data_IF_425964120023
#
_entry.id   IF_425964120023
#
_cell.length_a   1.000
_cell.length_b   1.000
_cell.length_c   1.000
_cell.angle_alpha   90.00
_cell.angle_beta   90.00
_cell.angle_gamma   90.00
#
_symmetry.space_group_name_H-M   'P 1'
#
loop_
_entity.id
_entity.type
_entity.pdbx_description
1 polymer ?
#
# COMPACT_ATOMS: atom_id res chain seq x y z
N UNK A 1 2.71 -5.08 1.90
CA UNK A 1 3.54 -6.07 2.95
C UNK A 1 2.21 -6.67 3.85
N UNK A 2 2.65 -8.11 3.54
CA UNK A 2 1.86 -9.50 4.33
C UNK A 2 2.31 -9.28 6.06
N UNK A 3 1.14 -9.15 7.03
CA UNK A 3 1.74 -8.78 8.33
C UNK A 3 1.77 -10.46 8.53
N UNK A 4 0.96 -11.46 7.77
CA UNK A 4 1.06 -12.66 8.47
C UNK A 4 2.42 -13.52 8.51
N UNK A 5 2.74 -13.44 9.73
CA UNK A 5 4.25 -14.73 10.20
C UNK A 5 5.23 -14.32 10.64
N UNK A 6 4.82 -12.85 10.86
CA UNK A 6 5.79 -12.30 12.14
C UNK A 6 5.80 -12.75 13.60
N UNK A 7 6.53 -13.03 14.45
CA UNK A 7 6.45 -13.78 15.70
C UNK A 7 6.14 -12.16 16.50
N UNK A 8 5.67 -10.94 16.31
CA UNK A 8 5.73 -10.00 17.12
C UNK A 8 4.01 -9.34 16.73
N UNK A 9 3.48 -9.92 15.74
CA UNK A 9 2.16 -9.70 15.10
C UNK A 9 1.23 -9.62 16.75
N UNK A 10 0.08 -8.89 16.90
CA UNK A 10 -1.06 -9.10 17.52
C UNK A 10 -2.04 -9.70 16.92
N UNK A 11 -3.05 -11.01 17.76
CA UNK A 11 -4.27 -11.00 17.11
C UNK A 11 -5.36 -10.06 17.43
N UNK A 12 -5.49 -10.04 16.10
CA UNK A 12 -7.24 -9.26 16.17
C UNK A 12 -8.13 -9.52 15.91
N UNK A 13 -9.31 -9.48 16.66
CA UNK A 13 -10.43 -10.30 17.36
C UNK A 13 -11.63 -8.91 17.08
N UNK A 14 -12.67 -8.96 16.35
CA UNK A 14 -13.97 -8.28 16.26
C UNK A 14 -15.33 -8.89 16.46
N UNK A 15 -15.50 -8.30 17.31
CA UNK A 15 -17.11 -8.85 17.68
C UNK A 15 -16.75 -10.25 18.26
N UNK A 16 -15.62 -10.74 19.25
CA UNK A 16 -15.74 -12.23 19.72
C UNK A 16 -14.87 -13.33 18.38
N UNK A 17 -14.81 -12.58 17.39
CA UNK A 17 -14.23 -13.82 15.69
C UNK A 17 -13.01 -13.18 15.91
N UNK A 18 -12.01 -13.93 15.31
CA UNK A 18 -10.71 -13.55 15.06
C UNK A 18 -10.21 -13.21 13.75
N UNK A 19 -9.66 -12.10 13.71
CA UNK A 19 -9.38 -11.90 11.89
C UNK A 19 -8.25 -11.41 11.40
N UNK A 20 -8.01 -11.34 10.30
CA UNK A 20 -6.75 -11.12 9.80
C UNK A 20 -6.53 -9.43 10.20
N UNK A 21 -5.32 -8.99 9.91
CA UNK A 21 -4.89 -7.49 9.81
C UNK A 21 -5.69 -6.98 8.74
N UNK A 22 -5.54 -7.57 7.98
CA UNK A 22 -5.74 -6.85 6.57
C UNK A 22 -7.36 -6.44 6.74
N UNK A 23 -8.23 -7.46 7.12
CA UNK A 23 -9.65 -7.56 7.89
C UNK A 23 -10.15 -6.36 8.44
N UNK A 24 -8.92 -5.57 9.46
CA UNK A 24 -8.72 -4.65 10.37
C UNK A 24 -8.91 -3.38 8.98
N UNK A 25 -7.91 -3.51 8.48
CA UNK A 25 -7.07 -2.41 7.49
C UNK A 25 -8.19 -2.10 6.83
N UNK A 26 -9.04 -2.97 6.19
CA UNK A 26 -10.32 -2.61 5.66
C UNK A 26 -11.36 -2.34 6.00
N UNK A 27 -11.68 -2.27 7.80
CA UNK A 27 -12.15 -1.90 8.22
C UNK A 27 -12.91 -0.21 8.17
N UNK A 28 -14.10 -0.25 8.65
CA UNK A 28 -14.64 1.24 8.54
C UNK A 28 -14.18 1.60 9.87
N UNK A 29 -13.40 2.47 10.12
CA UNK A 29 -13.52 3.42 11.77
C UNK A 29 -14.92 3.64 12.18
N UNK A 30 -15.47 4.65 11.12
CA UNK A 30 -16.77 4.54 11.99
C UNK A 30 -18.15 3.73 12.22
N UNK A 31 -17.51 2.44 12.23
CA UNK A 31 -18.26 0.82 12.37
C UNK A 31 -18.18 0.62 13.82
N UNK A 32 -16.78 1.37 14.37
CA UNK A 32 -16.00 0.60 15.90
C UNK A 32 -16.53 1.59 16.75
N UNK A 33 -17.27 0.96 17.70
CA UNK A 33 -17.58 1.41 19.31
C UNK A 33 -16.61 1.30 20.01
N UNK A 34 -15.79 0.60 20.31
CA UNK A 34 -14.55 0.74 21.09
C UNK A 34 -13.66 -0.48 20.28
N UNK A 35 -12.12 -0.14 21.02
CA UNK A 35 -10.95 -0.57 21.05
C UNK A 35 -9.82 -1.32 21.99
N UNK A 36 -10.18 -2.75 23.02
CA UNK A 36 -9.29 -2.90 23.94
C UNK A 36 -8.43 -3.69 23.49
N UNK A 37 -7.10 -3.27 24.19
CA UNK A 37 -5.51 -3.69 23.88
C UNK A 37 -5.42 -4.73 24.87
N UNK A 38 -5.25 -5.79 25.15
CA UNK A 38 -5.18 -7.06 25.79
C UNK A 38 -3.86 -6.84 25.97
N UNK A 39 -3.02 -6.92 26.74
CA UNK A 39 -0.85 -7.48 26.73
C UNK A 39 -0.96 -8.31 28.08
N UNK A 40 -1.92 -8.82 28.55
CA UNK A 40 -1.32 -9.43 30.01
C UNK A 40 -1.54 -10.77 29.57
N UNK A 41 -1.24 -12.21 30.80
CA UNK A 41 -1.55 -13.44 30.35
C UNK A 41 -2.72 -13.73 30.89
N UNK A 42 -3.98 -12.82 30.88
CA UNK A 42 -5.34 -12.93 30.26
C UNK A 42 -5.81 -13.31 28.76
N UNK A 43 -4.83 -12.32 28.21
CA UNK A 43 -4.88 -12.44 26.74
C UNK A 43 -4.21 -14.26 26.11
N UNK A 44 -3.93 -14.44 26.73
CA UNK A 44 -2.92 -16.14 26.24
C UNK A 44 -4.00 -17.13 26.58
N UNK A 45 -4.88 -16.58 27.73
CA UNK A 45 -5.31 -17.68 28.45
C UNK A 45 -7.02 -17.94 27.29
N UNK A 46 -7.34 -16.93 27.21
CA UNK A 46 -8.59 -16.49 26.10
C UNK A 46 -8.06 -17.00 24.87
N UNK A 47 -6.75 -16.44 24.10
CA UNK A 47 -6.76 -16.68 22.52
C UNK A 47 -5.30 -17.53 22.25
N UNK A 48 -5.06 -18.03 23.26
CA UNK A 48 -3.75 -19.11 23.26
C UNK A 48 -2.20 -18.79 23.39
N UNK A 49 -1.07 -19.55 22.36
CA UNK A 49 0.09 -19.08 22.16
C UNK A 49 0.30 -17.65 21.14
N UNK A 50 -0.71 -18.00 20.41
CA UNK A 50 -0.68 -17.05 19.44
C UNK A 50 -0.83 -15.50 20.05
N UNK A 51 -1.52 -14.91 21.18
CA UNK A 51 -1.35 -13.93 21.63
C UNK A 51 -0.09 -13.37 22.77
N UNK A 52 0.93 -13.96 22.76
CA UNK A 52 1.73 -13.75 23.26
C UNK A 52 2.71 -12.16 22.81
N UNK A 53 1.99 -11.89 21.54
CA UNK A 53 2.74 -10.51 21.16
C UNK A 53 1.12 -9.68 21.55
N UNK A 54 0.38 -9.89 22.05
CA UNK A 54 -0.91 -9.44 22.46
C UNK A 54 -2.25 -9.97 21.73
N UNK A 55 -3.41 -9.17 22.35
CA UNK A 55 -4.62 -9.26 21.49
C UNK A 55 -5.32 -7.82 21.52
N UNK A 56 -5.87 -7.63 20.10
CA UNK A 56 -6.27 -6.17 19.44
C UNK A 56 -8.22 -6.23 19.72
N UNK A 57 -8.83 -6.44 20.59
CA UNK A 57 -10.42 -6.29 20.65
C UNK A 57 -11.03 -5.25 20.30
N UNK A 58 -11.54 -5.72 19.07
CA UNK A 58 -12.78 -4.33 18.71
C UNK A 58 -14.08 -4.96 18.22
N UNK A 59 -14.68 -4.19 19.33
CA UNK A 59 -16.38 -3.86 19.15
C UNK A 59 -16.88 -3.22 18.23
N UNK A 60 -17.42 -3.83 17.52
CA UNK A 60 -18.15 -2.78 16.84
C UNK A 60 -19.91 -2.23 17.10
N UNK A 61 -20.29 -1.38 16.52
CA UNK A 61 -21.56 -0.58 17.00
C UNK A 61 -22.71 -0.96 17.24
N UNK A 62 -23.56 -1.17 18.14
CA UNK A 62 -24.70 -2.02 18.34
C UNK A 62 -25.45 -1.48 17.23
N UNK A 63 -26.26 -2.19 16.55
CA UNK A 63 -27.28 -2.45 15.76
C UNK A 63 -28.80 -1.59 16.95
N UNK A 64 -29.10 -0.44 15.89
CA UNK A 64 -30.32 0.46 16.21
C UNK A 64 -31.58 -0.03 15.20
N UNK A 65 -32.91 -0.05 16.11
CA UNK A 65 -33.73 -0.27 16.04
C UNK A 65 -34.65 1.48 15.38
N UNK A 66 -35.39 1.04 14.88
CA UNK A 66 -36.02 2.63 14.63
C UNK A 66 -36.67 2.26 12.75
N UNK A 67 -36.97 3.49 12.24
CA UNK A 67 -37.64 4.00 11.23
C UNK A 67 -35.99 3.37 10.01
N UNK A 68 -36.52 2.74 8.86
CA UNK A 68 -35.46 3.09 7.53
C UNK A 68 -34.53 3.78 7.62
N UNK A 69 -33.52 4.25 7.70
CA UNK A 69 -32.76 5.23 7.83
C UNK A 69 -31.74 4.67 6.71
N UNK A 70 -31.37 5.52 5.62
CA UNK A 70 -30.36 5.35 4.45
C UNK A 70 -29.39 6.55 4.52
N UNK A 71 -28.32 5.69 4.81
CA UNK A 71 -26.95 6.96 4.98
C UNK A 71 -25.89 6.74 3.51
N UNK A 72 -25.15 7.55 3.10
CA UNK A 72 -24.45 7.52 2.37
C UNK A 72 -22.98 8.29 2.70
N UNK A 73 -21.76 7.78 2.70
CA UNK A 73 -20.94 8.45 3.09
C UNK A 73 -19.32 8.63 1.38
N UNK A 74 -19.23 9.76 1.44
CA UNK A 74 -17.86 9.82 0.34
C UNK A 74 -16.78 10.38 0.85
N UNK A 75 -15.66 9.57 0.24
CA UNK A 75 -14.64 10.32 0.98
C UNK A 75 -13.40 10.44 -0.34
N UNK A 76 -12.85 11.41 -0.94
CA UNK A 76 -11.94 11.74 -2.04
C UNK A 76 -10.47 12.27 -1.02
N UNK A 77 -9.49 11.64 -1.56
CA UNK A 77 -8.33 11.60 -0.69
C UNK A 77 -7.34 12.19 -1.94
N UNK A 78 -6.26 13.38 -1.72
CA UNK A 78 -5.36 13.65 -2.83
C UNK A 78 -3.88 13.36 -2.06
N UNK A 79 -3.14 12.55 -3.10
CA UNK A 79 -1.74 12.31 -2.27
C UNK A 79 -1.04 12.28 -3.36
N UNK A 80 0.34 13.43 -2.83
CA UNK A 80 1.39 13.61 -3.43
C UNK A 80 2.51 13.15 -2.92
N UNK A 81 3.42 12.93 -4.00
CA UNK A 81 4.98 12.56 -3.45
C UNK A 81 5.46 13.90 -2.86
N UNK A 82 6.39 13.32 -1.24
CA UNK A 82 7.31 14.76 -1.18
C UNK A 82 8.62 14.31 -1.63
N UNK A 83 9.15 14.93 -2.15
CA UNK A 83 10.92 14.45 -1.84
C UNK A 83 11.46 15.36 -1.31
N UNK A 84 11.38 16.67 -0.70
CA UNK A 84 12.29 17.71 0.05
C UNK A 84 13.12 17.42 0.76
N UNK A 85 13.33 15.74 1.46
CA UNK A 85 14.31 15.40 2.42
C UNK A 85 15.75 14.74 1.31
N UNK A 86 15.36 14.71 -0.42
CA UNK A 86 15.95 14.09 -1.19
C UNK A 86 16.50 15.04 -1.76
N UNK A 87 18.00 15.54 -0.88
CA UNK A 87 19.20 16.50 -1.48
C UNK A 87 20.32 15.64 -2.38
N UNK A 88 19.83 14.97 -3.47
CA UNK A 88 20.27 14.69 -4.61
C UNK A 88 21.49 15.32 -5.19
N UNK A 89 22.44 14.94 -5.99
CA UNK A 89 23.42 16.21 -6.55
C UNK A 89 22.45 16.04 -8.37
N UNK A 90 22.61 17.08 -9.42
CA UNK A 90 22.12 17.46 -10.26
C UNK A 90 23.05 16.51 -11.10
N UNK A 91 23.22 16.43 -12.72
CA UNK A 91 24.29 15.55 -13.33
C UNK A 91 25.89 15.78 -13.17
N UNK A 92 26.19 17.89 -13.25
CA UNK A 92 27.38 18.03 -13.50
C UNK A 92 27.68 18.09 -11.90
N UNK A 93 27.20 18.24 -11.14
CA UNK A 93 27.52 18.40 -9.92
C UNK A 93 27.90 16.99 -9.04
N UNK A 94 26.80 15.91 -9.73
CA UNK A 94 27.00 14.29 -9.14
C UNK A 94 28.91 14.01 -10.07
N UNK A 95 28.88 14.27 -11.48
CA UNK A 95 30.03 13.81 -12.28
C UNK A 95 31.93 14.57 -11.65
N UNK A 96 31.27 15.73 -11.16
CA UNK A 96 32.52 16.20 -10.76
C UNK A 96 33.01 16.05 -8.82
N UNK A 97 31.52 15.65 -8.21
CA UNK A 97 32.11 15.23 -7.18
C UNK A 97 32.89 13.38 -7.27
N UNK A 98 32.25 12.96 -8.26
CA UNK A 98 32.64 11.45 -8.81
C UNK A 98 34.45 11.39 -8.81
N UNK A 99 34.48 12.59 -9.90
CA UNK A 99 35.78 12.84 -10.37
C UNK A 99 36.89 13.24 -9.00
N UNK A 100 36.30 14.29 -8.24
CA UNK A 100 37.11 14.42 -6.95
C UNK A 100 37.76 13.36 -6.10
N UNK A 101 36.43 12.57 -5.71
CA UNK A 101 36.40 11.24 -5.01
C UNK A 101 37.37 10.26 -6.02
N UNK A 102 38.44 10.27 -6.83
CA UNK A 102 39.12 9.55 -7.75
C UNK A 102 37.92 8.54 -7.95
N UNK A 103 36.94 8.48 -8.15
CA UNK A 103 36.32 6.92 -8.92
C UNK A 103 36.70 7.00 -10.61
N UNK A 104 37.59 7.37 -11.22
CA UNK A 104 37.99 8.06 -12.54
C UNK A 104 39.55 8.00 -12.10
N UNK A 105 40.22 7.40 -11.04
CA UNK A 105 41.63 6.82 -11.47
C UNK A 105 41.90 5.72 -10.91
N UNK A 106 43.01 5.56 -11.51
CA UNK A 106 43.66 3.97 -11.30
C UNK A 106 44.84 4.09 -11.44
N UNK A 107 45.78 3.03 -11.00
CA UNK A 107 47.31 2.95 -11.10
C UNK A 107 47.90 2.38 -12.27
N UNK A 108 46.49 1.16 -13.23
CA UNK A 108 46.61 0.38 -14.11
C UNK A 108 46.45 0.86 -15.23
N UNK A 109 47.63 1.48 -16.28
CA UNK A 109 47.36 2.08 -17.58
C UNK A 109 46.04 1.65 -18.49
N UNK A 110 46.01 0.67 -18.47
CA UNK A 110 44.54 0.12 -19.30
C UNK A 110 43.38 0.27 -18.49
N UNK A 111 43.42 0.09 -17.58
CA UNK A 111 42.30 0.46 -16.62
C UNK A 111 41.74 2.26 -16.62
N UNK A 112 42.98 2.84 -16.18
CA UNK A 112 42.91 4.43 -16.52
C UNK A 112 42.58 4.65 -17.53
N UNK A 113 43.02 4.06 -18.93
CA UNK A 113 42.13 4.21 -19.95
C UNK A 113 40.75 4.12 -20.58
N UNK A 114 40.18 2.95 -19.61
CA UNK A 114 38.89 2.39 -19.88
C UNK A 114 38.15 4.03 -18.68
N UNK A 115 38.75 3.91 -17.95
CA UNK A 115 37.87 5.17 -16.93
C UNK A 115 37.72 6.33 -17.57
N UNK A 116 39.00 7.13 -18.29
CA UNK A 116 39.23 8.19 -18.59
C UNK A 116 37.96 8.47 -20.36
N UNK A 117 37.29 7.23 -20.67
CA UNK A 117 36.86 7.29 -21.76
C UNK A 117 35.59 7.43 -21.38
N UNK A 118 35.08 6.35 -20.15
CA UNK A 118 34.07 6.60 -19.44
C UNK A 118 33.25 8.09 -18.79
N UNK A 119 34.16 8.66 -18.00
CA UNK A 119 34.17 9.97 -17.81
C UNK A 119 34.14 10.94 -18.82
N UNK A 120 34.58 10.92 -20.03
CA UNK A 120 34.47 11.97 -21.84
C UNK A 120 33.26 11.40 -21.94
N UNK A 121 32.48 10.25 -22.09
CA UNK A 121 31.19 9.86 -22.28
C UNK A 121 30.59 10.49 -21.43
N UNK A 122 30.47 10.17 -19.76
CA UNK A 122 29.44 11.28 -19.13
C UNK A 122 29.52 12.43 -19.15
N UNK A 123 30.99 12.99 -19.39
CA UNK A 123 30.73 14.34 -19.58
C UNK A 123 30.37 15.09 -20.75
N UNK A 124 30.20 14.43 -22.29
CA UNK A 124 29.34 14.78 -23.11
C UNK A 124 28.18 14.83 -22.62
N UNK A 125 27.38 13.39 -21.93
CA UNK A 125 26.29 13.57 -21.84
C UNK A 125 25.82 14.75 -20.89
N UNK A 126 26.30 15.35 -20.23
CA UNK A 126 26.06 16.43 -19.16
C UNK A 126 26.01 17.64 -19.74
N UNK A 127 27.20 17.81 -20.76
CA UNK A 127 27.08 18.90 -22.25
C UNK A 127 25.98 19.33 -22.88
N UNK A 128 25.46 18.10 -22.87
CA UNK A 128 24.37 17.57 -24.04
C UNK A 128 22.52 18.34 -23.19
N UNK A 129 22.81 18.24 -21.87
CA UNK A 129 21.75 18.95 -20.88
C UNK A 129 21.16 17.72 -20.03
N UNK A 130 21.86 16.58 -20.33
CA UNK A 130 21.39 15.22 -19.53
C UNK A 130 21.14 15.92 -17.91
N UNK A 131 20.03 15.62 -17.47
CA UNK A 131 20.67 15.45 -16.45
C UNK A 131 18.74 15.28 -15.66
N UNK A 132 19.04 13.51 -15.39
CA UNK A 132 17.29 12.46 -15.33
C UNK A 132 17.03 13.20 -13.99
N UNK A 133 15.92 13.40 -13.80
CA UNK A 133 15.03 13.18 -12.59
C UNK A 133 14.35 11.91 -12.38
N UNK A 134 15.22 10.86 -11.66
CA UNK A 134 15.42 10.07 -11.80
C UNK A 134 13.86 9.27 -10.57
N UNK A 135 13.95 10.60 -9.14
CA UNK A 135 13.08 10.34 -7.94
C UNK A 135 11.67 10.58 -8.39
N UNK A 136 11.70 11.14 -9.57
CA UNK A 136 9.87 12.07 -10.43
C UNK A 136 9.47 10.84 -11.25
N UNK A 137 10.36 10.24 -11.63
CA UNK A 137 10.20 9.24 -12.85
C UNK A 137 8.93 8.07 -12.64
N UNK A 138 9.04 7.15 -11.01
CA UNK A 138 8.22 6.24 -10.99
C UNK A 138 7.01 6.93 -10.24
N UNK A 139 6.92 8.34 -10.07
CA UNK A 139 5.62 8.83 -9.06
C UNK A 139 4.51 9.65 -9.94
N UNK A 140 3.78 9.75 -9.46
CA UNK A 140 2.27 10.09 -9.78
C UNK A 140 1.49 10.95 -8.32
N UNK A 141 0.79 12.07 -8.60
CA UNK A 141 -0.10 12.67 -7.64
C UNK A 141 -1.20 11.37 -8.30
N UNK A 142 -1.96 11.05 -6.78
CA UNK A 142 -2.75 10.05 -6.57
C UNK A 142 -4.28 10.74 -6.05
N UNK A 143 -4.94 10.06 -6.85
CA UNK A 143 -6.38 10.15 -6.01
C UNK A 143 -7.00 9.05 -5.99
N UNK A 144 -7.06 8.42 -4.59
CA UNK A 144 -7.72 7.95 -3.85
C UNK A 144 -9.41 8.20 -3.11
N UNK A 145 -10.58 7.40 -3.57
CA UNK A 145 -12.13 7.50 -3.23
C UNK A 145 -12.49 6.42 -2.66
N UNK A 146 -13.68 6.62 -1.57
CA UNK A 146 -14.32 5.99 -1.37
C UNK A 146 -15.47 6.14 -1.00
N UNK A 147 -16.76 5.18 -1.13
CA UNK A 147 -17.99 5.12 -1.15
C UNK A 147 -18.28 4.56 -0.41
N UNK A 148 -19.22 4.83 0.62
CA UNK A 148 -20.66 3.26 1.49
C UNK A 148 -21.48 4.03 1.31
N UNK A 149 -22.65 2.98 1.17
CA UNK A 149 -24.01 3.06 1.47
C UNK A 149 -24.39 2.17 2.48
N UNK A 150 -25.43 2.66 3.28
CA UNK A 150 -25.82 2.06 4.99
C UNK A 150 -27.30 2.28 4.91
N UNK A 151 -27.74 0.87 5.09
CA UNK A 151 -29.19 0.73 5.39
C UNK A 151 -29.31 0.25 6.94
N UNK A 152 -29.99 1.04 7.80
CA UNK A 152 -30.19 0.82 8.78
C UNK A 152 -31.68 0.68 9.42
N UNK A 153 -32.68 -0.31 10.18
CA UNK A 153 -34.01 -0.24 10.48
C UNK A 153 -34.12 -1.05 11.27
N UNK A 154 -35.49 -1.92 11.57
CA UNK A 154 -35.67 -2.65 12.54
C UNK A 154 -36.50 -1.76 13.94
N UNK A 155 -37.16 -2.97 14.12
CA UNK A 155 -38.10 -2.62 16.00
C UNK A 155 -37.36 -3.23 17.33
N UNK A 156 -37.88 -3.16 17.91
CA UNK A 156 -37.56 -3.99 19.33
C UNK A 156 -37.17 -5.51 18.71
N UNK A 157 -38.02 -6.22 18.37
CA UNK A 157 -37.88 -7.63 17.75
C UNK A 157 -36.67 -7.77 17.03
N UNK A 158 -36.37 -6.75 15.42
CA UNK A 158 -35.57 -7.14 14.91
C UNK A 158 -34.84 -5.92 14.67
N UNK A 159 -33.98 -6.07 14.57
CA UNK A 159 -32.75 -5.29 13.94
C UNK A 159 -32.21 -5.72 13.01
N UNK A 160 -31.27 -4.46 12.06
CA UNK A 160 -31.01 -5.07 10.87
C UNK A 160 -29.66 -3.83 10.50
N UNK A 161 -28.92 -4.11 9.96
CA UNK A 161 -27.79 -2.91 9.22
C UNK A 161 -27.35 -3.71 7.69
N UNK A 162 -27.21 -2.90 6.75
CA UNK A 162 -26.68 -3.49 5.52
C UNK A 162 -26.06 -2.46 4.95
N UNK A 163 -24.51 -2.69 4.77
CA UNK A 163 -23.70 -1.62 4.49
C UNK A 163 -23.13 -2.38 3.17
N UNK A 164 -23.15 -1.66 2.23
CA UNK A 164 -22.23 -2.20 0.99
C UNK A 164 -21.05 -0.36 0.94
N UNK A 165 -19.87 -1.00 0.62
CA UNK A 165 -18.65 0.08 0.89
C UNK A 165 -17.89 -0.25 -0.91
N UNK A 166 -17.70 0.51 -1.41
CA UNK A 166 -16.33 0.86 -2.74
C UNK A 166 -15.44 1.70 -2.48
N UNK A 167 -13.81 1.28 -2.47
CA UNK A 167 -12.68 1.78 -2.17
C UNK A 167 -12.24 1.34 -3.33
N UNK A 168 -11.52 2.37 -4.22
CA UNK A 168 -10.30 2.65 -4.79
C UNK A 168 -9.02 3.40 -4.01
N UNK A 169 -7.96 3.21 -3.27
CA UNK A 169 -6.97 3.64 -3.09
C UNK A 169 -5.61 3.50 -4.09
N UNK A 170 -5.45 4.37 -4.44
CA UNK A 170 -4.32 4.56 -5.58
C UNK A 170 -3.22 5.05 -5.00
N UNK A 171 -1.60 4.94 -5.55
CA UNK A 171 -0.67 4.70 -4.94
C UNK A 171 -0.01 6.16 -5.69
N UNK A 172 1.15 6.44 -4.71
CA UNK A 172 1.51 7.66 -5.53
C UNK A 172 3.24 6.61 -6.71
N UNK A 173 2.87 5.60 -5.97
CA UNK A 173 3.80 4.76 -7.34
C UNK A 173 3.03 4.33 -8.18
N UNK A 174 3.15 5.29 -9.70
CA UNK A 174 2.70 4.66 -10.95
C UNK A 174 2.28 2.89 -10.99
N UNK A 175 1.18 2.50 -11.35
CA UNK A 175 1.08 1.39 -11.41
C UNK A 175 0.59 0.97 -10.03
N UNK A 176 0.59 1.46 -8.78
CA UNK A 176 0.40 0.53 -7.63
C UNK A 176 -0.98 1.18 -7.13
N UNK A 177 -2.09 0.34 -7.30
CA UNK A 177 -3.63 0.99 -6.99
C UNK A 177 -3.64 -0.80 -5.75
N UNK A 178 -5.07 -0.22 -5.32
CA UNK A 178 -6.18 -1.22 -4.52
C UNK A 178 -7.52 -0.88 -4.82
N UNK A 179 -7.87 -1.74 -5.06
CA UNK A 179 -9.74 -1.91 -5.16
C UNK A 179 -10.33 -2.74 -4.19
N UNK A 180 -10.99 -2.44 -3.93
CA UNK A 180 -12.22 -2.82 -2.66
C UNK A 180 -13.76 -3.46 -2.37
N UNK A 181 -13.89 -3.97 -2.96
CA UNK A 181 -16.01 -4.40 -2.77
C UNK A 181 -16.20 -4.81 -1.62
N UNK A 182 -16.98 -4.18 -0.54
CA UNK A 182 -17.28 -5.42 0.54
C UNK A 182 -18.80 -5.05 0.90
N UNK A 183 -19.59 -5.88 1.45
CA UNK A 183 -21.02 -5.70 2.13
C UNK A 183 -20.65 -6.72 3.43
N UNK A 184 -21.21 -6.04 4.27
CA UNK A 184 -21.63 -6.07 5.83
C UNK A 184 -23.11 -6.65 6.09
N UNK A 185 -23.20 -7.60 6.29
CA UNK A 185 -24.71 -7.73 6.80
C UNK A 185 -24.72 -7.85 8.49
N UNK A 186 -25.82 -7.05 9.17
CA UNK A 186 -25.86 -7.46 10.70
C UNK A 186 -27.34 -7.39 11.18
N UNK A 187 -27.71 -8.56 11.22
CA UNK A 187 -29.15 -8.95 11.55
C UNK A 187 -29.04 -9.24 13.66
N UNK A 188 -30.24 -8.62 14.21
CA UNK A 188 -30.48 -9.24 15.46
C UNK A 188 -31.96 -9.75 15.82
N UNK A 189 -32.09 -10.46 16.07
CA UNK A 189 -33.36 -10.84 16.13
C UNK A 189 -33.84 -11.71 17.70
N UNK A 190 -34.44 -11.12 18.23
CA UNK A 190 -34.78 -11.31 19.95
C UNK A 190 -36.30 -11.88 19.78
N UNK A 191 -36.18 -13.57 19.44
CA UNK A 191 -37.37 -14.45 19.75
C UNK A 191 -38.45 -13.83 20.92
N UNK A 192 -38.09 -13.54 22.41
CA UNK A 192 -38.53 -13.81 23.43
C UNK A 192 -38.06 -13.42 24.75
N UNK A 193 -37.69 -12.11 24.36
CA UNK A 193 -37.24 -11.55 25.73
C UNK A 193 -36.03 -11.95 26.36
N UNK A 194 -35.93 -13.34 26.70
CA UNK A 194 -34.72 -14.90 26.69
C UNK A 194 -33.93 -15.06 25.97
N UNK A 195 -34.28 -15.30 24.68
CA UNK A 195 -33.51 -15.52 23.60
C UNK A 195 -33.43 -14.67 23.02
N UNK A 196 -32.00 -14.73 21.98
CA UNK A 196 -31.50 -13.74 21.37
C UNK A 196 -30.74 -14.34 20.23
N UNK A 197 -30.65 -14.27 19.09
CA UNK A 197 -29.91 -14.46 17.99
C UNK A 197 -29.10 -13.66 17.31
N UNK A 198 -28.27 -13.20 17.13
CA UNK A 198 -27.46 -12.33 16.18
C UNK A 198 -26.43 -13.36 15.16
N UNK A 199 -26.83 -12.15 13.83
CA UNK A 199 -25.70 -12.89 12.04
C UNK A 199 -24.86 -11.62 12.40
N UNK A 200 -23.82 -11.81 11.87
CA UNK A 200 -22.84 -10.76 11.24
C UNK A 200 -22.44 -11.47 10.33
N UNK A 201 -22.46 -11.60 8.83
CA UNK A 201 -22.37 -11.66 7.67
C UNK A 201 -20.84 -10.75 6.70
N UNK A 202 -20.06 -10.70 6.66
CA UNK A 202 -19.01 -10.11 5.79
C UNK A 202 -18.81 -10.55 4.44
N UNK A 203 -18.76 -9.97 3.36
CA UNK A 203 -18.27 -10.68 2.25
C UNK A 203 -17.16 -9.47 1.79
N UNK A 204 -16.20 -9.96 1.43
CA UNK A 204 -14.88 -8.69 0.47
C UNK A 204 -14.62 -8.94 -0.73
N UNK A 205 -14.11 -8.53 -1.53
CA UNK A 205 -13.20 -8.90 -2.90
C UNK A 205 -11.87 -7.91 -2.88
N UNK A 206 -11.38 -7.89 -2.92
CA UNK A 206 -10.25 -7.14 -2.78
C UNK A 206 -9.01 -7.51 -4.01
N UNK A 207 -8.57 -6.17 -4.53
CA UNK A 207 -7.59 -6.98 -5.50
C UNK A 207 -7.04 -5.63 -5.38
N UNK A 208 -5.57 -5.86 -5.23
CA UNK A 208 -4.50 -5.23 -5.64
C UNK A 208 -3.22 -5.04 -6.35
N UNK A 209 -2.96 -4.26 -7.00
CA UNK A 209 -1.86 -4.07 -8.29
C UNK A 209 -0.62 -4.08 -7.49
N UNK A 210 0.85 -3.76 -7.86
CA UNK A 210 2.23 -3.78 -7.54
C UNK A 210 2.36 -3.07 -8.48
N UNK A 211 3.16 -1.76 -8.06
CA UNK A 211 3.61 -1.15 -9.09
C UNK A 211 5.11 -1.70 -10.02
N UNK A 212 4.54 -1.59 -11.41
CA UNK A 212 5.53 -2.24 -12.27
C UNK A 212 7.17 -1.29 -11.88
N UNK A 213 6.79 -0.10 -11.41
CA UNK A 213 8.20 0.65 -11.33
C UNK A 213 9.44 -0.14 -9.88
N UNK A 214 8.62 -1.14 -9.36
CA UNK A 214 9.87 -2.05 -8.54
C UNK A 214 9.76 -0.61 -7.09
N UNK A 215 10.62 -0.95 -6.34
CA UNK A 215 11.52 -0.22 -5.59
C UNK A 215 11.35 0.96 -5.60
N UNK A 216 11.35 1.85 -4.84
CA UNK A 216 11.52 3.17 -4.70
C UNK A 216 13.25 3.60 -4.65
N UNK A 217 13.90 2.96 -4.21
CA UNK A 217 15.10 2.87 -3.52
C UNK A 217 15.95 2.77 -4.73
N UNK A 218 15.70 1.76 -5.80
CA UNK A 218 16.67 1.59 -6.89
C UNK A 218 16.22 2.84 -7.86
N UNK A 219 15.30 4.10 -8.00
CA UNK A 219 15.18 5.06 -8.80
C UNK A 219 15.74 5.98 -7.98
N UNK A 220 15.94 6.16 -6.63
CA UNK A 220 17.09 7.05 -5.53
C UNK A 220 18.71 6.75 -5.75
N UNK A 221 18.83 5.58 -6.72
CA UNK A 221 20.07 5.36 -6.34
C UNK A 221 21.18 5.21 -7.92
N UNK A 222 20.11 5.76 -9.25
CA UNK A 222 20.04 5.86 -10.45
C UNK A 222 20.78 7.40 -10.28
N UNK A 223 21.77 7.53 -11.41
CA UNK A 223 22.92 8.30 -11.67
C UNK A 223 21.93 9.60 -12.53
N UNK A 224 21.96 10.65 -12.12
CA UNK A 224 21.43 11.88 -13.10
C UNK A 224 22.01 12.53 -14.35
N UNK A 225 23.02 11.56 -14.66
CA UNK A 225 23.73 11.96 -15.52
C UNK A 225 23.54 10.80 -16.97
N UNK A 226 22.72 9.44 -16.73
CA UNK A 226 22.28 8.55 -17.12
C UNK A 226 20.95 9.06 -18.45
N UNK A 227 21.21 9.22 -19.51
CA UNK A 227 19.87 9.33 -20.50
C UNK A 227 19.18 7.94 -20.54
N UNK A 228 18.01 7.90 -19.89
CA UNK A 228 16.64 6.96 -20.26
C UNK A 228 16.97 6.75 -21.89
N UNK A 229 17.05 7.35 -22.63
CA UNK A 229 16.47 7.49 -23.98
C UNK A 229 17.64 7.52 -25.04
N UNK A 230 17.31 6.85 -26.43
CA UNK A 230 18.37 6.78 -27.36
C UNK A 230 18.45 8.16 -28.10
N UNK A 231 19.31 8.49 -29.25
CA UNK A 231 18.96 9.52 -29.91
C UNK A 231 17.71 9.89 -30.61
N UNK A 232 17.14 8.68 -31.07
CA UNK A 232 15.19 8.75 -31.70
C UNK A 232 14.41 8.65 -30.58
N UNK A 233 14.84 8.86 -29.51
CA UNK A 233 13.70 9.30 -28.47
C UNK A 233 13.28 7.72 -27.97
N UNK A 234 13.94 6.66 -28.40
CA UNK A 234 13.38 5.72 -27.57
C UNK A 234 14.16 5.00 -26.00
N UNK A 235 13.31 4.41 -25.43
CA UNK A 235 13.75 3.73 -24.04
C UNK A 235 15.10 2.68 -24.43
N UNK A 236 16.29 3.03 -23.89
CA UNK A 236 17.44 2.28 -23.57
C UNK A 236 16.48 1.09 -23.17
N UNK A 237 17.42 0.07 -23.36
CA UNK A 237 16.96 -1.46 -22.56
C UNK A 237 18.31 -1.24 -21.03
N UNK A 238 19.53 -1.20 -21.66
CA UNK A 238 20.48 -0.58 -20.61
C UNK A 238 21.32 1.00 -20.62
N UNK A 239 21.68 0.89 -19.16
CA UNK A 239 22.66 1.58 -19.63
C UNK A 239 24.14 1.37 -20.21
N UNK A 240 25.49 1.79 -19.76
CA UNK A 240 26.57 2.00 -20.12
C UNK A 240 27.12 0.66 -19.15
N UNK A 241 27.84 -0.44 -19.34
CA UNK A 241 28.10 -1.53 -18.52
C UNK A 241 26.57 -2.42 -18.23
N UNK A 242 26.25 -3.05 -19.11
CA UNK A 242 24.66 -3.30 -19.35
C UNK A 242 24.06 -2.97 -17.84
N UNK A 243 23.93 -1.86 -17.04
CA UNK A 243 23.47 -1.73 -16.25
C UNK A 243 22.00 -1.47 -16.25
N UNK A 244 21.27 -2.24 -16.23
CA UNK A 244 19.46 -2.28 -16.59
C UNK A 244 19.02 -1.01 -16.37
N UNK A 245 17.77 -0.36 -17.35
CA UNK A 245 17.35 1.14 -17.17
C UNK A 245 15.86 0.72 -16.40
N UNK A 246 15.81 1.02 -15.41
CA UNK A 246 14.57 1.01 -14.65
C UNK A 246 12.95 1.33 -15.49
N UNK A 247 13.42 2.32 -16.03
CA UNK A 247 11.83 2.92 -17.13
C UNK A 247 11.72 2.09 -17.95
N UNK A 248 12.44 0.87 -18.27
CA UNK A 248 12.69 0.11 -19.62
C UNK A 248 12.24 -1.28 -19.01
N UNK A 249 12.40 -1.36 -17.88
CA UNK A 249 12.15 -2.73 -17.16
C UNK A 249 10.57 -2.37 -16.35
N UNK A 250 10.16 -1.24 -15.99
CA UNK A 250 8.68 -0.80 -15.94
C UNK A 250 8.05 -0.57 -17.26
N UNK A 251 8.60 -0.71 -18.50
CA UNK A 251 7.41 -0.74 -19.96
C UNK A 251 7.36 -1.88 -19.80
N UNK A 252 8.10 -2.82 -19.48
CA UNK A 252 7.79 -4.25 -20.42
C UNK A 252 6.48 -4.95 -19.50
N UNK A 253 5.79 -3.93 -18.00
CA UNK A 253 4.55 -4.19 -17.44
C UNK A 253 4.42 -5.13 -16.74
N UNK A 254 5.83 -5.73 -16.03
CA UNK A 254 5.56 -6.53 -14.96
C UNK A 254 5.02 -6.26 -13.56
N UNK A 255 4.12 -6.69 -13.31
CA UNK A 255 3.53 -6.44 -12.23
C UNK A 255 2.31 -7.50 -11.40
N UNK A 256 2.59 -7.39 -10.14
CA UNK A 256 1.80 -8.25 -9.16
C UNK A 256 0.43 -8.11 -9.63
N UNK A 257 -0.68 -8.83 -9.13
CA UNK A 257 -2.06 -8.77 -8.85
C UNK A 257 -1.86 -9.76 -7.69
N UNK A 258 -2.53 -9.13 -6.84
CA UNK A 258 -3.38 -10.11 -5.99
C UNK A 258 -4.61 -9.98 -5.44
N UNK A 259 -5.39 -11.25 -5.97
CA UNK A 259 -7.24 -11.03 -5.57
C UNK A 259 -7.26 -11.79 -4.60
N UNK A 260 -7.62 -11.45 -3.96
CA UNK A 260 -8.62 -11.54 -2.10
C UNK A 260 -10.03 -12.00 -2.18
N UNK A 261 -10.68 -12.94 -2.17
CA UNK A 261 -11.65 -13.07 -1.46
C UNK A 261 -12.11 -13.39 -0.27
N UNK A 262 -12.75 -12.80 0.87
CA UNK A 262 -13.01 -12.99 1.98
C UNK A 262 -14.36 -12.94 2.39
N UNK A 263 -14.65 -14.20 2.93
CA UNK A 263 -16.14 -14.31 3.80
C UNK A 263 -16.43 -14.61 5.30
N UNK A 264 -16.54 -13.70 6.06
CA UNK A 264 -16.95 -14.26 7.56
C UNK A 264 -18.20 -14.16 8.09
N UNK A 265 -18.41 -14.97 8.77
CA UNK A 265 -19.69 -14.84 9.31
C UNK A 265 -19.81 -15.48 10.64
N UNK A 266 -20.28 -14.90 11.75
CA UNK A 266 -20.73 -14.90 13.14
C UNK A 266 -22.07 -14.83 13.29
N UNK A 267 -22.45 -15.82 14.77
CA UNK A 267 -23.67 -16.14 14.83
C UNK A 267 -23.48 -16.60 16.34
N UNK A 268 -24.39 -15.78 16.74
CA UNK A 268 -24.33 -15.90 18.57
C UNK A 268 -25.77 -15.97 19.07
#
# INVERSE_FOLDING_TARGET
ATFEGQANTPVFVVDGSQVSAEYIYDMDMNDIESVTVLKDASASALYGAKASAGVIVITTKALKGGKLKLNYSGTVRLSTPDLHDYHLLNAADKLEYERLAGLFKDSDPTRQYTLDRDYARLFNEVQRGVDTDWLSKPLRNAISQSHSVSLDGGDERAKYNLVVRYGNDAGVMRGSDRTRLSTNFKLSYNVSGKFFVSNNATISSVTSNTSPYGDFGTWAQQNPYENPYTADGELRKSFYHDIANPLYEASLGSYGKTNTFEFLNTTN
#
